data_IF_917538786416
#
_entry.id   IF_917538786416
#
_cell.length_a   1.000
_cell.length_b   1.000
_cell.length_c   1.000
_cell.angle_alpha   90.00
_cell.angle_beta   90.00
_cell.angle_gamma   90.00
#
_symmetry.space_group_name_H-M   'P 1'
#
loop_
_entity.id
_entity.type
_entity.pdbx_description
1 polymer ?
#
# COMPACT_ATOMS: atom_id res chain seq x y z
N UNK A 1 8.97 -14.63 13.76
CA UNK A 1 8.86 -13.56 13.46
C UNK A 1 7.29 -12.98 14.39
N UNK A 2 6.24 -12.70 14.79
CA UNK A 2 5.10 -12.68 15.05
C UNK A 2 4.12 -12.20 13.93
N UNK A 3 3.22 -12.72 13.08
CA UNK A 3 2.59 -11.66 11.97
C UNK A 3 2.27 -10.55 11.98
N UNK A 4 1.54 -10.24 13.18
CA UNK A 4 1.65 -8.86 13.40
C UNK A 4 3.06 -7.85 13.66
N UNK A 5 3.71 -8.12 13.73
CA UNK A 5 5.38 -6.96 13.59
C UNK A 5 5.18 -6.70 12.23
N UNK A 6 5.34 -8.02 11.32
CA UNK A 6 5.46 -7.96 10.10
C UNK A 6 4.04 -7.04 9.34
N UNK A 7 3.09 -7.00 9.28
CA UNK A 7 2.05 -6.11 8.90
C UNK A 7 2.34 -5.03 9.14
N UNK A 8 2.87 -4.77 10.54
CA UNK A 8 2.88 -3.54 11.18
C UNK A 8 3.86 -2.88 10.16
N UNK A 9 4.98 -3.27 10.38
CA UNK A 9 6.42 -3.23 9.25
C UNK A 9 5.90 -2.43 8.35
N UNK A 10 5.59 -3.63 7.44
CA UNK A 10 4.97 -3.38 5.78
C UNK A 10 3.70 -1.79 5.86
N UNK A 11 3.21 -1.86 7.33
CA UNK A 11 1.75 -0.27 6.78
C UNK A 11 2.90 0.66 7.14
N UNK A 12 3.97 0.71 7.88
CA UNK A 12 4.88 1.71 8.51
C UNK A 12 5.67 1.64 7.30
N UNK A 13 6.21 1.24 6.43
CA UNK A 13 6.62 1.47 5.24
C UNK A 13 6.09 2.15 4.10
N UNK A 14 4.75 1.55 3.93
CA UNK A 14 3.88 2.38 3.02
C UNK A 14 3.03 3.56 3.43
N UNK A 15 2.96 4.39 4.72
CA UNK A 15 3.09 5.50 5.23
C UNK A 15 4.42 6.23 4.65
N UNK A 16 5.49 6.21 5.26
CA UNK A 16 6.75 6.21 4.68
C UNK A 16 7.05 6.80 3.27
N UNK A 17 6.78 5.67 2.10
CA UNK A 17 6.86 5.79 1.23
C UNK A 17 5.43 6.67 0.40
N UNK A 18 4.51 7.00 1.02
CA UNK A 18 3.10 7.94 0.62
C UNK A 18 3.95 9.14 1.15
N UNK A 19 4.68 9.35 2.44
CA UNK A 19 5.03 10.31 2.61
C UNK A 19 6.23 11.31 1.34
N UNK A 20 7.08 10.58 1.34
CA UNK A 20 7.68 10.85 0.27
C UNK A 20 7.54 11.14 -1.08
N UNK A 21 6.63 10.20 -1.56
CA UNK A 21 5.83 10.69 -2.64
C UNK A 21 5.11 11.64 -2.77
N UNK A 22 4.41 12.29 -1.24
CA UNK A 22 3.92 13.72 -1.68
C UNK A 22 5.01 14.89 -2.02
N UNK A 23 6.43 14.30 -0.95
CA UNK A 23 7.59 15.34 -0.87
C UNK A 23 8.25 15.53 -2.30
N UNK A 24 7.98 14.60 -2.72
CA UNK A 24 8.48 14.60 -4.41
C UNK A 24 7.58 15.06 -5.36
N UNK A 25 6.42 15.22 -5.19
CA UNK A 25 5.23 15.94 -6.01
C UNK A 25 5.37 17.53 -5.56
N UNK A 26 5.53 17.60 -4.74
CA UNK A 26 6.39 19.39 -3.83
C UNK A 26 7.43 19.74 -4.88
N UNK A 27 8.32 18.90 -4.96
CA UNK A 27 9.47 19.43 -5.76
C UNK A 27 9.46 19.22 -7.41
N UNK A 28 8.18 18.95 -7.47
CA UNK A 28 8.34 18.85 -9.22
C UNK A 28 8.88 17.47 -10.17
N UNK A 29 9.12 16.54 -9.24
CA UNK A 29 9.39 15.41 -9.45
C UNK A 29 8.52 14.44 -9.53
N UNK A 30 7.44 14.33 -10.74
CA UNK A 30 5.92 13.65 -10.75
C UNK A 30 6.44 12.05 -11.04
N UNK A 31 7.89 11.98 -11.40
CA UNK A 31 7.96 10.45 -12.26
C UNK A 31 7.81 9.82 -10.91
N UNK A 32 8.96 10.28 -10.24
CA UNK A 32 9.27 9.24 -8.72
C UNK A 32 8.47 9.51 -7.51
N UNK A 33 7.42 10.64 -8.02
CA UNK A 33 6.32 10.09 -6.70
C UNK A 33 5.65 9.60 -7.36
N UNK A 34 5.13 9.47 -8.60
CA UNK A 34 4.33 8.52 -8.81
C UNK A 34 4.73 6.70 -8.65
N UNK A 35 6.26 6.71 -8.83
CA UNK A 35 6.77 5.56 -8.42
C UNK A 35 6.63 5.21 -7.20
N UNK A 36 6.82 5.89 -6.12
CA UNK A 36 6.90 5.94 -4.80
C UNK A 36 5.34 5.49 -3.97
N UNK A 37 4.50 6.18 -5.24
CA UNK A 37 2.86 6.13 -4.80
C UNK A 37 2.62 4.48 -4.88
N UNK A 38 3.28 4.25 -5.93
CA UNK A 38 2.92 3.14 -6.31
C UNK A 38 3.53 1.45 -5.30
N UNK A 39 4.89 2.12 -5.01
CA UNK A 39 5.98 1.66 -3.61
C UNK A 39 4.52 1.73 -2.50
N UNK A 40 4.02 2.53 -2.06
CA UNK A 40 3.18 3.03 -0.86
C UNK A 40 1.82 1.45 -1.20
N UNK A 41 1.33 1.23 -2.49
CA UNK A 41 0.16 0.92 -2.41
C UNK A 41 1.01 -0.81 -2.38
N UNK A 42 2.09 -1.48 -3.01
CA UNK A 42 2.88 -2.58 -3.06
C UNK A 42 2.96 -3.18 -1.11
N UNK A 43 3.48 -2.03 -0.23
CA UNK A 43 3.93 -2.46 0.96
C UNK A 43 2.66 -2.38 1.60
N UNK A 44 0.86 -1.59 1.56
CA UNK A 44 0.28 -1.91 2.17
C UNK A 44 -0.44 -3.01 1.29
N UNK A 45 -0.16 -3.90 0.54
CA UNK A 45 -0.74 -5.17 -0.20
C UNK A 45 0.13 -5.95 0.80
N UNK A 46 1.66 -5.64 0.85
CA UNK A 46 2.39 -6.83 1.73
C UNK A 46 1.65 -6.76 3.19
N UNK A 47 1.60 -5.64 4.06
CA UNK A 47 0.70 -5.52 5.30
C UNK A 47 -0.36 -6.23 5.53
N UNK A 48 -1.55 -6.59 4.18
CA UNK A 48 -2.85 -7.23 4.30
C UNK A 48 -2.50 -8.59 4.10
N UNK A 49 -1.65 -9.09 3.05
CA UNK A 49 -1.20 -10.42 3.52
C UNK A 49 -0.59 -11.07 4.25
N UNK A 50 0.51 -10.11 5.06
CA UNK A 50 1.28 -10.82 6.66
C UNK A 50 0.16 -11.19 7.41
N UNK A 51 -1.01 -10.58 7.57
CA UNK A 51 -2.22 -11.01 8.49
C UNK A 51 -2.77 -12.37 8.17
N UNK A 52 -2.86 -12.90 6.70
CA UNK A 52 -4.00 -13.93 6.48
C UNK A 52 -2.90 -14.94 5.99
N UNK A 53 -1.54 -14.57 6.09
CA UNK A 53 -0.26 -15.70 6.28
C UNK A 53 0.44 -15.45 7.31
N UNK A 54 0.51 -16.14 8.29
CA UNK A 54 1.31 -15.97 9.72
C UNK A 54 2.45 -16.67 9.19
N UNK A 55 2.45 -17.99 8.47
CA UNK A 55 3.55 -18.15 7.81
C UNK A 55 4.50 -17.70 6.51
N UNK A 56 5.68 -17.21 6.29
CA UNK A 56 6.21 -16.54 5.39
C UNK A 56 5.97 -17.84 4.73
N UNK A 57 5.97 -16.99 3.12
CA UNK A 57 6.46 -18.00 1.84
C UNK A 57 7.94 -17.60 2.02
N UNK A 58 8.97 -18.31 1.67
CA UNK A 58 10.31 -18.85 1.22
C UNK A 58 10.62 -17.66 0.13
N UNK A 59 10.26 -16.41 0.57
CA UNK A 59 10.66 -15.29 -0.93
C UNK A 59 9.72 -14.07 -0.41
N UNK A 60 9.82 -13.10 -1.05
CA UNK A 60 9.44 -12.23 -0.96
C UNK A 60 7.90 -12.33 -1.98
N UNK A 61 6.29 -12.40 -1.40
CA UNK A 61 5.35 -12.66 -2.38
C UNK A 61 5.53 -11.49 -4.10
N UNK A 62 5.14 -12.23 -5.07
CA UNK A 62 4.50 -11.83 -6.19
C UNK A 62 3.46 -10.74 -6.23
N UNK A 63 3.29 -9.99 -7.28
CA UNK A 63 2.32 -9.27 -6.41
C UNK A 63 1.24 -9.71 -7.08
N UNK A 64 0.99 -10.43 -8.24
CA UNK A 64 0.01 -11.55 -8.46
C UNK A 64 -0.59 -12.10 -6.96
N UNK A 65 0.60 -12.98 -6.26
CA UNK A 65 -0.18 -12.93 -4.94
C UNK A 65 -0.30 -12.23 -3.62
N UNK A 66 0.04 -11.29 -3.80
CA UNK A 66 -0.38 -9.69 -2.98
C UNK A 66 -1.89 -9.90 -3.51
N UNK A 67 -2.15 -9.54 -4.53
CA UNK A 67 -3.73 -9.29 -5.08
C UNK A 67 -4.41 -10.35 -5.33
N UNK A 68 -4.30 -11.84 -5.61
CA UNK A 68 -5.00 -12.62 -4.87
C UNK A 68 -5.55 -13.04 -3.91
N UNK A 69 -4.19 -12.60 -2.64
CA UNK A 69 -4.38 -12.84 -0.93
C UNK A 69 -5.58 -12.08 -1.18
N UNK A 70 -6.06 -11.48 -1.37
CA UNK A 70 -7.18 -9.97 -1.00
C UNK A 70 -8.90 -10.54 -1.20
N UNK A 71 -8.60 -11.78 -2.14
CA UNK A 71 -9.60 -12.56 -2.35
C UNK A 71 -10.16 -13.84 -1.01
N UNK A 72 -9.37 -13.35 0.01
CA UNK A 72 -9.53 -14.32 1.21
C UNK A 72 -10.09 -13.56 2.33
N UNK A 73 -10.25 -12.16 1.86
CA UNK A 73 -10.73 -11.11 2.75
C UNK A 73 -12.36 -11.11 2.90
N UNK A 74 -12.79 -10.76 4.55
CA UNK A 74 -13.73 -10.77 4.42
C UNK A 74 -15.32 -9.65 3.66
N UNK A 75 -14.45 -8.58 3.13
CA UNK A 75 -15.16 -7.25 2.56
C UNK A 75 -14.49 -7.37 0.99
N UNK A 76 -15.33 -8.26 -0.09
CA UNK A 76 -15.16 -8.25 -0.86
C UNK A 76 -15.15 -6.77 -1.77
N UNK A 77 -15.74 -5.87 -1.30
CA UNK A 77 -15.77 -4.54 -2.12
C UNK A 77 -14.28 -3.98 -2.07
N UNK A 78 -13.68 -4.34 -0.71
CA UNK A 78 -11.95 -3.74 -0.43
C UNK A 78 -11.79 -3.90 -1.42
N UNK A 79 -11.41 -5.81 -1.53
CA UNK A 79 -10.54 -6.33 -2.67
C UNK A 79 -10.77 -6.15 -3.85
N UNK A 80 -11.80 -5.83 -4.23
CA UNK A 80 -12.26 -5.35 -5.51
C UNK A 80 -11.37 -3.32 -6.15
N UNK A 81 -11.62 -2.86 -5.38
CA UNK A 81 -10.82 -1.37 -5.26
C UNK A 81 -10.01 -1.40 -4.91
N UNK A 82 -8.64 -2.04 -4.36
CA UNK A 82 -7.61 -2.37 -4.57
C UNK A 82 -7.07 -2.71 -5.38
N UNK A 83 -7.72 -4.03 -5.80
CA UNK A 83 -7.33 -4.63 -6.90
C UNK A 83 -7.16 -3.17 -8.43
N UNK A 84 -8.43 -2.34 -8.41
CA UNK A 84 -8.65 -1.48 -9.58
C UNK A 84 -7.67 -0.81 -9.25
N UNK A 85 -7.38 -0.24 -7.74
CA UNK A 85 -6.37 1.22 -8.16
C UNK A 85 -4.93 0.91 -8.47
N UNK A 86 -4.54 -0.30 -7.82
CA UNK A 86 -3.57 -1.50 -7.95
C UNK A 86 -3.18 -1.26 -9.37
N UNK A 87 -3.83 -1.81 -10.19
CA UNK A 87 -4.24 -1.55 -11.56
C UNK A 87 -3.91 -0.50 -12.15
N UNK A 88 -4.84 0.65 -11.59
CA UNK A 88 -4.54 1.97 -12.04
C UNK A 88 -3.09 2.74 -11.91
N UNK A 89 -2.62 2.49 -10.85
CA UNK A 89 -1.28 2.67 -10.80
C UNK A 89 -0.14 2.30 -11.47
N UNK A 90 -0.32 1.04 -11.67
CA UNK A 90 0.66 0.37 -12.96
C UNK A 90 0.40 0.75 -14.26
N UNK A 91 -0.43 1.44 -15.18
CA UNK A 91 -0.78 2.28 -15.88
C UNK A 91 0.11 3.71 -15.51
N UNK A 92 -0.32 4.09 -14.51
CA UNK A 92 0.30 5.61 -14.52
C UNK A 92 1.86 5.91 -14.78
N UNK A 93 2.58 4.21 -13.92
CA UNK A 93 3.75 4.18 -14.46
C UNK A 93 4.24 4.38 -15.42
N UNK A 94 3.72 4.13 -16.54
CA UNK A 94 4.37 3.81 -18.10
C UNK A 94 3.85 4.64 -18.36
N UNK A 95 3.15 5.86 -18.13
CA UNK A 95 2.84 6.83 -18.93
C UNK A 95 3.74 8.41 -18.39
N UNK A 96 3.63 9.24 -19.50
CA UNK A 96 4.66 10.35 -19.03
C UNK A 96 4.03 11.09 -17.97
N UNK A 97 5.26 11.37 -16.80
CA UNK A 97 4.22 11.71 -15.63
C UNK A 97 4.13 13.48 -15.45
N UNK A 98 2.89 13.81 -15.60
CA UNK A 98 2.45 15.14 -15.19
C UNK A 98 2.15 15.16 -14.11
N UNK A 99 1.68 16.51 -13.65
CA UNK A 99 1.49 17.16 -12.14
C UNK A 99 -0.41 16.23 -11.88
N UNK A 100 -1.29 16.50 -12.78
CA UNK A 100 -2.67 15.77 -12.43
C UNK A 100 -2.85 14.19 -11.85
N UNK A 101 -1.80 13.54 -13.18
CA UNK A 101 -1.09 12.58 -12.56
C UNK A 101 -0.43 11.82 -11.71
N UNK A 102 0.60 12.66 -11.01
CA UNK A 102 1.11 12.44 -9.75
C UNK A 102 0.47 12.63 -8.85
N UNK A 103 -0.92 13.86 -8.77
CA UNK A 103 -1.89 13.97 -7.50
C UNK A 103 -2.89 12.59 -7.63
N UNK A 104 -3.43 12.07 -8.92
CA UNK A 104 -4.35 11.55 -9.37
C UNK A 104 -3.73 10.19 -8.49
N UNK A 105 -2.31 9.70 -8.58
CA UNK A 105 -1.30 8.36 -8.06
C UNK A 105 -1.57 8.74 -6.59
N UNK A 106 -0.83 9.83 -5.76
CA UNK A 106 -1.23 10.50 -4.72
C UNK A 106 -2.46 9.54 -3.93
N UNK A 107 -3.14 10.35 -4.55
CA UNK A 107 -4.77 10.23 -4.44
C UNK A 107 -5.04 8.52 -3.94
N UNK A 108 -4.94 7.99 -4.62
CA UNK A 108 -5.02 6.48 -5.56
C UNK A 108 -4.30 5.59 -3.64
N UNK A 109 -3.20 5.72 -4.29
CA UNK A 109 -2.08 5.41 -2.72
C UNK A 109 -2.69 5.74 -1.53
N UNK A 110 -3.22 7.20 -1.27
CA UNK A 110 -3.46 7.48 -0.20
C UNK A 110 -4.67 6.61 0.57
N UNK A 111 -5.57 6.66 -0.69
CA UNK A 111 -6.79 5.80 -0.11
C UNK A 111 -6.46 4.32 -0.32
N UNK A 112 -5.98 3.70 -0.94
CA UNK A 112 -5.27 2.42 -0.52
C UNK A 112 -4.75 1.97 0.92
N UNK A 113 -3.45 2.69 1.63
CA UNK A 113 -3.06 3.53 2.70
C UNK A 113 -4.08 3.15 3.71
N UNK A 114 -5.16 4.01 3.70
CA UNK A 114 -6.22 4.11 4.85
C UNK A 114 -7.32 3.11 4.86
N UNK A 115 -7.30 2.55 3.47
CA UNK A 115 -8.47 1.38 3.94
C UNK A 115 -7.63 -0.05 4.20
N UNK A 116 -5.95 -0.24 3.96
CA UNK A 116 -5.73 -0.87 4.75
C UNK A 116 -5.65 -0.36 6.51
N UNK A 117 -5.07 1.11 6.66
CA UNK A 117 -5.30 1.12 8.43
C UNK A 117 -6.40 0.98 8.96
N UNK A 118 -7.82 0.67 8.27
CA UNK A 118 -8.72 0.32 8.72
C UNK A 118 -9.02 -1.04 9.19
N UNK A 119 -8.64 -1.52 8.25
CA UNK A 119 -8.54 -3.27 8.01
C UNK A 119 -7.53 -3.86 9.38
N UNK A 120 -6.41 -3.32 9.29
CA UNK A 120 -5.19 -3.14 10.12
C UNK A 120 -5.97 -2.84 11.84
N UNK A 121 -6.48 -1.97 11.98
CA UNK A 121 -6.86 -1.45 12.99
C UNK A 121 -7.73 -2.47 14.47
N UNK A 122 -8.54 -3.14 14.05
CA UNK A 122 -9.02 -4.16 15.02
C UNK A 122 -7.85 -4.91 15.51
N UNK A 123 -6.74 -5.26 14.81
CA UNK A 123 -5.28 -5.93 14.87
C UNK A 123 -4.32 -5.72 15.09
N UNK A 124 -4.50 -4.10 15.71
CA UNK A 124 -2.85 -3.28 15.91
C UNK A 124 -3.38 -2.56 17.25
N UNK A 125 -3.13 -3.46 18.00
CA UNK A 125 -3.07 -3.14 19.61
C UNK A 125 -3.22 -1.18 19.22
N UNK A 126 -3.35 -0.19 20.14
CA UNK A 126 -3.29 1.37 20.06
C UNK A 126 -2.03 1.45 20.61
N UNK A 127 -1.59 2.50 19.59
CA UNK A 127 0.10 3.00 20.22
C UNK A 127 0.00 3.31 21.86
N UNK A 128 0.07 2.83 22.77
CA UNK A 128 0.59 3.17 24.07
C UNK A 128 1.53 4.59 23.42
N UNK A 129 1.06 5.68 23.11
CA UNK A 129 1.63 6.86 22.84
C UNK A 129 2.64 6.81 24.17
N UNK A 130 4.06 6.50 24.26
CA UNK A 130 5.04 6.84 25.11
C UNK A 130 6.46 6.78 23.92
N UNK A 131 7.01 8.47 24.35
CA UNK A 131 8.23 8.75 23.47
C UNK A 131 7.62 9.82 21.98
#
# INVERSE_FOLDING_TARGET
MPYFIRARTYFRYAGEELARAKEHFTEGRYQEAISLARAAVLSALKALYAINYPQAPNGPPAEEELLSALDLWQDPELSVRIKEIAKSLEKLTLEPADRPQAERAIRLASDVVSLTKKALGPLLPPLMSKF
#
